data_IF_248003512476
#
_entry.id   IF_248003512476
#
_cell.length_a   1.000
_cell.length_b   1.000
_cell.length_c   1.000
_cell.angle_alpha   90.00
_cell.angle_beta   90.00
_cell.angle_gamma   90.00
#
_symmetry.space_group_name_H-M   'P 1'
#
loop_
_entity.id
_entity.type
_entity.pdbx_description
1 polymer ?
#
# COMPACT_ATOMS: atom_id res chain seq x y z
N UNK A 1 7.47 8.74 -9.71
CA UNK A 1 7.14 7.46 -11.27
C UNK A 1 6.00 7.40 -12.23
N UNK A 2 6.29 8.84 -12.89
CA UNK A 2 5.65 9.29 -13.85
C UNK A 2 3.77 9.05 -14.01
N UNK A 3 3.50 9.89 -13.69
CA UNK A 3 1.65 9.80 -14.21
C UNK A 3 1.77 10.53 -15.47
N UNK A 4 1.47 9.28 -16.50
CA UNK A 4 1.69 9.53 -18.09
C UNK A 4 0.82 8.64 -18.85
N UNK A 5 -0.45 8.70 -19.24
CA UNK A 5 -1.14 8.36 -20.38
C UNK A 5 -1.43 6.78 -20.20
N UNK A 6 -1.08 5.90 -19.67
CA UNK A 6 -1.36 4.48 -19.82
C UNK A 6 -2.41 3.92 -18.70
N UNK A 7 -3.01 3.45 -19.64
CA UNK A 7 -4.41 2.96 -19.10
C UNK A 7 -3.47 1.93 -17.86
N UNK A 8 -4.06 2.03 -16.30
CA UNK A 8 -3.54 1.14 -15.38
C UNK A 8 -3.91 -0.71 -15.58
N UNK A 9 -2.99 -1.39 -15.63
CA UNK A 9 -3.50 -2.74 -15.55
C UNK A 9 -4.58 -3.30 -14.84
N UNK A 10 -5.38 -2.54 -14.20
CA UNK A 10 -5.88 -3.23 -13.01
C UNK A 10 -7.53 -1.94 -13.74
N UNK A 11 -7.49 -1.17 -14.59
CA UNK A 11 -8.18 -0.67 -15.29
C UNK A 11 -8.97 -1.01 -16.74
N UNK A 12 -7.29 -1.87 -17.02
CA UNK A 12 -7.94 -2.45 -17.94
C UNK A 12 -8.36 -3.89 -17.76
N UNK A 13 -8.41 -4.53 -16.64
CA UNK A 13 -8.97 -5.37 -15.99
C UNK A 13 -10.57 -5.48 -15.62
N UNK A 14 -10.99 -4.01 -15.08
CA UNK A 14 -12.36 -4.02 -14.65
C UNK A 14 -12.57 -3.60 -16.01
N UNK A 15 -12.19 -2.70 -16.47
CA UNK A 15 -13.35 -3.15 -18.58
C UNK A 15 -13.44 -4.43 -19.16
N UNK A 16 -12.83 -5.23 -18.94
CA UNK A 16 -12.48 -6.10 -20.09
C UNK A 16 -12.84 -7.69 -18.81
N UNK A 17 -12.55 -7.45 -18.08
CA UNK A 17 -12.28 -9.07 -16.89
C UNK A 17 -13.92 -9.18 -16.75
N UNK A 18 -14.87 -8.84 -17.28
CA UNK A 18 -16.64 -8.88 -17.21
C UNK A 18 -16.90 -10.17 -17.20
N UNK A 19 -16.24 -11.02 -18.39
CA UNK A 19 -16.38 -12.19 -18.84
C UNK A 19 -15.66 -13.19 -17.91
N UNK A 20 -14.81 -12.77 -17.33
CA UNK A 20 -14.04 -13.67 -16.25
C UNK A 20 -13.88 -13.19 -14.94
N UNK A 21 -14.67 -13.15 -14.38
CA UNK A 21 -15.15 -12.58 -13.43
C UNK A 21 -14.42 -12.75 -12.15
N UNK A 22 -13.61 -14.15 -12.01
CA UNK A 22 -12.55 -14.90 -10.72
C UNK A 22 -11.90 -13.86 -10.99
N UNK A 23 -11.11 -14.39 -12.59
CA UNK A 23 -9.97 -14.17 -13.28
C UNK A 23 -9.90 -12.60 -12.79
N UNK A 24 -10.33 -12.02 -13.23
CA UNK A 24 -10.26 -10.68 -13.56
C UNK A 24 -9.90 -10.10 -11.77
N UNK A 25 -10.63 -10.68 -10.60
CA UNK A 25 -10.40 -10.43 -9.20
C UNK A 25 -9.28 -10.90 -8.79
N UNK A 26 -8.76 -11.81 -9.57
CA UNK A 26 -7.54 -12.59 -8.74
C UNK A 26 -6.74 -11.53 -9.33
N UNK A 27 -6.35 -11.48 -10.93
CA UNK A 27 -5.60 -10.09 -11.47
C UNK A 27 -5.24 -9.27 -10.83
N UNK A 28 -6.57 -8.17 -10.53
CA UNK A 28 -6.71 -7.06 -9.88
C UNK A 28 -6.07 -6.71 -8.25
N UNK A 29 -6.37 -8.26 -7.69
CA UNK A 29 -5.70 -8.32 -5.85
C UNK A 29 -4.13 -8.69 -6.56
N UNK A 30 -3.63 -9.23 -7.32
CA UNK A 30 -2.21 -9.30 -7.90
C UNK A 30 -1.52 -8.09 -8.42
N UNK A 31 -2.16 -7.49 -9.29
CA UNK A 31 -1.18 -6.24 -9.65
C UNK A 31 -1.41 -4.88 -8.82
N UNK A 32 -2.00 -4.65 -7.61
CA UNK A 32 -2.38 -4.35 -6.91
C UNK A 32 -1.93 -4.67 -5.72
N UNK A 33 -0.78 -5.42 -5.42
CA UNK A 33 0.07 -5.74 -4.47
C UNK A 33 1.37 -5.09 -4.94
N UNK A 34 2.30 -4.40 -3.79
CA UNK A 34 3.56 -3.66 -4.14
C UNK A 34 4.31 -5.02 -4.37
N UNK A 35 5.45 -5.05 -5.69
CA UNK A 35 6.36 -6.48 -5.80
C UNK A 35 7.59 -6.14 -5.02
N UNK A 36 7.91 -4.96 -3.84
CA UNK A 36 9.17 -4.46 -3.81
C UNK A 36 8.75 -4.22 -2.20
N UNK A 37 9.91 -4.75 -1.40
CA UNK A 37 9.83 -4.64 0.29
C UNK A 37 10.04 -3.17 0.45
N UNK A 38 10.85 -2.63 -0.59
CA UNK A 38 10.84 -0.47 -0.47
C UNK A 38 9.90 -0.20 -0.48
N UNK A 39 8.43 -0.69 -0.72
CA UNK A 39 7.04 -0.45 -0.64
C UNK A 39 6.88 -0.56 1.33
N UNK A 40 6.95 -1.44 2.07
CA UNK A 40 7.56 -1.24 2.85
C UNK A 40 8.46 -0.70 4.24
N UNK A 41 9.55 -0.44 3.59
CA UNK A 41 10.71 -0.04 4.18
C UNK A 41 10.49 1.62 4.28
N UNK A 42 9.41 2.23 3.09
CA UNK A 42 8.87 3.32 3.89
C UNK A 42 7.98 3.15 5.07
N UNK A 43 7.37 2.44 5.07
CA UNK A 43 6.21 1.86 6.13
C UNK A 43 7.14 2.18 7.83
N UNK A 44 8.59 1.15 7.99
CA UNK A 44 9.50 1.13 8.48
C UNK A 44 10.20 2.00 8.87
N UNK A 45 10.72 3.27 8.23
CA UNK A 45 11.44 4.40 8.77
C UNK A 45 10.57 5.41 9.49
N UNK A 46 8.92 5.25 8.75
CA UNK A 46 8.03 5.86 9.86
C UNK A 46 7.74 5.95 11.04
N UNK A 47 7.57 3.90 11.10
CA UNK A 47 7.94 3.47 12.40
C UNK A 47 8.59 3.42 13.44
N UNK A 48 10.31 3.39 12.65
CA UNK A 48 11.43 3.91 13.08
C UNK A 48 11.58 4.85 14.05
N UNK A 49 10.94 6.23 13.17
CA UNK A 49 10.98 7.59 13.55
C UNK A 49 10.08 7.73 14.49
N UNK A 50 9.15 7.20 14.90
CA UNK A 50 8.23 7.20 15.80
C UNK A 50 8.88 6.75 16.96
N UNK A 51 9.16 5.27 17.41
CA UNK A 51 10.47 4.45 18.30
C UNK A 51 11.57 5.16 18.82
N UNK A 52 12.25 5.52 17.86
CA UNK A 52 13.67 5.97 17.92
C UNK A 52 13.68 7.76 18.63
N UNK A 53 12.96 8.31 17.86
CA UNK A 53 13.03 10.51 18.00
C UNK A 53 12.02 10.63 19.17
N UNK A 54 11.12 10.15 19.72
CA UNK A 54 9.90 11.24 20.05
C UNK A 54 8.96 10.40 21.84
N UNK A 55 8.91 9.22 21.26
CA UNK A 55 7.51 7.96 21.72
C UNK A 55 7.77 7.17 22.22
N UNK A 56 8.65 6.64 23.14
CA UNK A 56 9.43 5.17 23.37
C UNK A 56 8.63 4.96 24.89
N UNK A 57 7.10 5.23 25.46
CA UNK A 57 6.30 5.12 26.21
C UNK A 57 5.10 4.29 25.77
N UNK A 58 4.55 4.54 23.98
CA UNK A 58 3.82 3.93 23.95
C UNK A 58 3.43 2.33 23.24
N UNK A 59 2.69 1.82 23.72
CA UNK A 59 2.18 0.49 23.52
C UNK A 59 2.36 0.15 21.87
N UNK A 60 2.20 -1.35 21.39
CA UNK A 60 2.39 -1.20 20.34
C UNK A 60 1.31 -1.35 19.52
N UNK A 61 0.02 -1.20 19.98
CA UNK A 61 -1.07 -0.92 19.32
C UNK A 61 -1.33 0.66 19.11
N UNK A 62 -1.44 1.80 20.17
CA UNK A 62 -0.75 2.72 19.28
C UNK A 62 -0.19 3.06 18.62
N UNK A 63 0.59 3.19 18.65
CA UNK A 63 1.69 2.98 17.03
C UNK A 63 1.83 2.43 16.39
N UNK A 64 0.94 1.59 15.98
CA UNK A 64 0.08 0.44 14.71
C UNK A 64 -1.01 1.85 13.99
N UNK A 65 -1.46 2.11 15.01
CA UNK A 65 -2.79 3.39 14.88
C UNK A 65 -1.80 4.74 14.20
N UNK A 66 -0.97 5.09 14.83
CA UNK A 66 -0.11 6.21 14.36
C UNK A 66 0.37 6.38 13.00
N UNK A 67 1.03 4.85 12.63
CA UNK A 67 1.45 4.39 11.35
C UNK A 67 0.33 4.49 10.25
N UNK A 68 -0.37 3.64 10.70
CA UNK A 68 -1.80 3.63 9.98
C UNK A 68 -2.19 5.26 9.37
N UNK A 69 -2.66 5.81 10.43
CA UNK A 69 -3.10 6.90 9.94
C UNK A 69 -1.98 7.93 9.29
N UNK A 70 -0.53 8.01 9.67
CA UNK A 70 0.04 8.68 8.86
C UNK A 70 0.59 8.17 7.43
N UNK A 71 0.42 6.97 7.31
CA UNK A 71 0.52 6.33 5.67
C UNK A 71 -0.64 6.83 4.85
N UNK A 72 -2.01 6.62 5.91
CA UNK A 72 -2.95 7.01 5.15
C UNK A 72 -3.77 8.30 4.75
N UNK A 73 -2.78 9.07 5.67
CA UNK A 73 -3.09 10.68 5.47
C UNK A 73 -2.30 10.88 3.92
N UNK A 74 -1.51 10.73 3.48
CA UNK A 74 -1.11 10.84 1.92
C UNK A 74 -1.67 10.48 1.02
#
# INVERSE_FOLDING_TARGET
AVKEGRQSVVQWWNWHGTDFPELATLACRVLTQPVSAAACERNWAVWESVHMAKRNRLGSEKLNDLVYVAHNWK
#
